data_IF_660693965247
#
_entry.id   IF_660693965247
#
_cell.length_a   1.000
_cell.length_b   1.000
_cell.length_c   1.000
_cell.angle_alpha   90.00
_cell.angle_beta   90.00
_cell.angle_gamma   90.00
#
_symmetry.space_group_name_H-M   'P 1'
#
loop_
_entity.id
_entity.type
_entity.pdbx_description
1 polymer ?
#
# COMPACT_ATOMS: atom_id res chain seq x y z
N UNK A 1 5.73 -2.79 13.27
CA UNK A 1 6.28 -1.91 12.78
C UNK A 1 7.68 -2.36 12.29
N UNK A 2 7.86 -1.63 10.62
CA UNK A 2 8.90 -2.06 9.81
C UNK A 2 9.00 -0.74 9.32
N UNK A 3 10.72 -0.81 9.39
CA UNK A 3 11.48 0.65 8.38
C UNK A 3 11.56 0.55 7.12
N UNK A 4 10.85 -0.37 6.33
CA UNK A 4 10.84 -0.66 4.92
C UNK A 4 10.01 -1.90 4.48
N UNK A 5 9.24 -1.37 3.70
CA UNK A 5 8.36 -2.06 2.85
C UNK A 5 8.30 -1.97 1.36
N UNK A 6 8.10 -3.61 0.73
CA UNK A 6 8.10 -3.76 -0.42
C UNK A 6 6.71 -3.94 -1.38
N UNK A 7 6.40 -3.82 -2.68
CA UNK A 7 4.66 -3.94 -3.55
C UNK A 7 5.61 -4.43 -4.31
N UNK A 8 5.58 -6.39 -4.57
CA UNK A 8 5.40 -7.09 -5.46
C UNK A 8 4.12 -7.38 -6.52
N UNK A 9 4.26 -7.08 -7.99
CA UNK A 9 3.08 -6.79 -8.78
C UNK A 9 3.86 -7.49 -9.69
N UNK A 10 3.31 -8.53 -10.19
CA UNK A 10 3.58 -8.99 -11.59
C UNK A 10 5.36 -9.53 -11.27
N UNK A 11 5.36 -10.35 -10.36
CA UNK A 11 7.05 -10.79 -10.50
C UNK A 11 8.02 -9.44 -10.10
N UNK A 12 6.94 -8.19 -10.62
CA UNK A 12 8.82 -7.37 -10.55
C UNK A 12 8.42 -6.45 -8.84
N UNK A 13 9.10 -5.53 -8.28
CA UNK A 13 8.86 -4.07 -7.18
C UNK A 13 8.24 -3.58 -8.19
N UNK A 14 7.35 -3.12 -7.33
CA UNK A 14 6.30 -2.11 -7.85
C UNK A 14 6.40 -0.54 -7.41
N UNK A 15 7.09 -0.79 -6.12
CA UNK A 15 7.27 0.33 -5.28
C UNK A 15 8.31 -0.34 -4.01
N UNK A 16 8.65 0.58 -3.09
CA UNK A 16 9.72 0.39 -2.45
C UNK A 16 9.89 1.58 -1.61
N UNK A 17 10.03 1.13 0.01
CA UNK A 17 9.84 2.76 0.75
C UNK A 17 9.52 2.67 2.31
N UNK A 18 9.21 3.54 3.06
CA UNK A 18 8.85 3.27 3.83
C UNK A 18 7.27 2.97 3.96
N UNK A 19 6.23 2.91 4.93
CA UNK A 19 4.86 2.10 4.93
C UNK A 19 4.18 3.62 4.67
N UNK A 20 4.74 4.34 4.64
CA UNK A 20 3.74 5.99 4.39
C UNK A 20 4.13 5.99 2.82
N UNK A 21 5.58 6.10 2.47
CA UNK A 21 5.69 5.99 0.58
C UNK A 21 4.86 4.79 0.27
N UNK A 22 5.24 3.95 0.67
CA UNK A 22 4.05 3.11 -0.32
C UNK A 22 3.15 3.02 -0.45
N UNK A 23 1.97 3.52 1.07
CA UNK A 23 0.27 3.56 1.02
C UNK A 23 0.13 4.96 -0.19
N UNK A 24 1.10 5.42 -0.25
CA UNK A 24 0.71 6.71 -0.78
C UNK A 24 0.82 6.54 -2.46
N UNK A 25 1.59 5.68 -2.54
CA UNK A 25 1.62 5.16 -4.18
C UNK A 25 0.45 5.24 -4.88
N UNK A 26 0.36 6.05 -5.91
CA UNK A 26 -1.36 5.68 -6.78
C UNK A 26 -1.21 4.26 -7.29
N UNK A 27 0.16 3.96 -7.84
CA UNK A 27 -0.35 2.70 -8.87
C UNK A 27 -0.27 1.33 -7.52
N UNK A 28 -0.03 1.66 -6.51
CA UNK A 28 0.06 -0.09 -5.84
C UNK A 28 -1.23 0.27 -5.03
N UNK A 29 -1.82 1.81 -4.99
CA UNK A 29 -3.39 1.88 -4.13
C UNK A 29 -4.19 1.35 -5.44
N UNK A 30 -3.90 1.22 -6.24
CA UNK A 30 -4.98 0.66 -8.06
C UNK A 30 -4.62 -0.54 -8.16
N UNK A 31 -3.79 -1.32 -7.76
CA UNK A 31 -3.01 -2.79 -8.56
C UNK A 31 -3.48 -3.52 -6.90
N UNK A 32 -2.71 -3.13 -5.64
CA UNK A 32 -2.57 -3.66 -4.50
C UNK A 32 -3.43 -3.55 -3.47
N UNK A 33 -3.29 -2.34 -3.02
CA UNK A 33 -4.11 -2.05 -2.21
C UNK A 33 -5.81 -1.51 -1.87
N UNK A 34 -6.10 -1.09 -3.20
CA UNK A 34 -7.49 -1.07 -3.36
C UNK A 34 -7.54 0.66 -3.32
N UNK A 35 -8.74 1.28 -4.13
CA UNK A 35 -8.66 3.12 -3.77
C UNK A 35 -9.08 2.82 -2.12
N UNK A 36 -8.39 3.45 -1.71
CA UNK A 36 -8.83 4.10 0.06
C UNK A 36 -10.60 5.23 -0.31
N UNK A 37 -11.57 4.18 -0.30
CA UNK A 37 -12.21 5.30 0.48
C UNK A 37 -12.29 5.76 1.24
N UNK A 38 -12.67 6.88 2.04
CA UNK A 38 -12.43 7.36 3.42
C UNK A 38 -13.36 6.63 4.68
N UNK A 39 -14.34 5.59 4.05
CA UNK A 39 -15.27 5.15 5.14
C UNK A 39 -14.20 3.48 5.61
N UNK A 40 -13.19 3.70 5.69
CA UNK A 40 -12.54 2.47 6.30
C UNK A 40 -12.04 3.20 7.64
N UNK A 41 -12.60 3.77 8.25
CA UNK A 41 -12.85 3.89 10.13
C UNK A 41 -13.02 3.00 10.23
N UNK A 42 -13.62 1.46 10.32
CA UNK A 42 -14.46 0.95 10.90
C UNK A 42 -14.22 -0.57 10.92
N UNK A 43 -12.90 -1.38 11.08
CA UNK A 43 -12.39 -2.22 10.93
C UNK A 43 -11.16 -2.57 11.07
N UNK A 44 -10.96 -2.59 12.77
CA UNK A 44 -10.46 -3.67 13.59
C UNK A 44 -11.11 -3.64 15.08
N UNK A 45 -11.45 -4.99 15.66
CA UNK A 45 -12.11 -5.46 16.90
C UNK A 45 -11.28 -4.79 17.80
#
# INVERSE_FOLDING_TARGET
>A
MTDRAYVVYQGKVLVSGTPGEVLANKQAQDVYFGRQDKTGAAQAA
#
